data_IF_037252260181
#
_entry.id   IF_037252260181
#
_cell.length_a   1.000
_cell.length_b   1.000
_cell.length_c   1.000
_cell.angle_alpha   90.00
_cell.angle_beta   90.00
_cell.angle_gamma   90.00
#
_symmetry.space_group_name_H-M   'P 1'
#
loop_
_entity.id
_entity.type
_entity.pdbx_description
1 polymer ?
#
# COMPACT_ATOMS: atom_id res chain seq x y z
N UNK A 1 2.69 0.42 6.23
CA UNK A 1 4.61 -0.35 6.37
C UNK A 1 5.20 -0.08 7.28
N UNK A 2 6.39 -1.00 7.79
CA UNK A 2 6.72 -1.05 9.00
C UNK A 2 7.87 0.99 9.48
N UNK A 3 7.80 1.31 10.14
CA UNK A 3 8.67 2.18 10.41
C UNK A 3 9.96 1.88 10.68
N UNK A 4 10.26 0.53 11.51
CA UNK A 4 11.88 0.06 11.34
C UNK A 4 12.51 -0.17 10.03
N UNK A 5 11.39 -0.96 9.09
CA UNK A 5 11.91 -1.03 7.65
C UNK A 5 12.40 0.02 6.92
N UNK A 6 11.39 0.97 7.13
CA UNK A 6 11.67 2.68 6.57
C UNK A 6 13.40 2.92 7.11
N UNK A 7 13.29 3.27 8.11
CA UNK A 7 14.63 3.83 8.92
C UNK A 7 15.69 2.91 8.05
N UNK A 8 15.85 1.33 8.62
CA UNK A 8 16.87 0.67 7.99
C UNK A 8 17.21 0.70 6.44
N UNK A 9 16.40 0.86 5.49
CA UNK A 9 16.28 1.24 3.88
C UNK A 9 17.06 2.70 4.09
N UNK A 10 16.62 4.20 4.63
CA UNK A 10 17.27 4.98 4.84
C UNK A 10 18.68 4.73 5.63
N UNK A 11 19.02 4.19 6.55
CA UNK A 11 20.23 3.83 7.34
C UNK A 11 21.35 3.30 6.42
N UNK A 12 20.78 2.48 5.17
CA UNK A 12 21.71 1.36 4.05
C UNK A 12 21.78 0.48 4.78
N UNK A 13 20.65 -0.35 5.79
CA UNK A 13 21.12 -1.28 6.66
C UNK A 13 20.13 -2.53 5.83
N UNK A 14 19.12 -2.35 4.81
CA UNK A 14 18.24 -2.80 4.13
C UNK A 14 18.22 -2.18 2.49
N UNK A 15 18.29 -3.17 1.85
CA UNK A 15 18.52 -2.63 0.15
C UNK A 15 16.93 -2.03 -0.33
N UNK A 16 16.16 -3.09 0.52
CA UNK A 16 14.11 -2.85 -0.24
C UNK A 16 13.79 -3.11 0.81
N UNK A 17 12.18 -2.58 0.79
CA UNK A 17 11.11 -3.24 1.79
C UNK A 17 10.33 -3.41 0.25
N UNK A 18 9.27 -4.83 0.37
CA UNK A 18 8.35 -4.96 -0.40
C UNK A 18 6.45 -4.73 0.51
N UNK A 19 6.12 -3.25 -0.26
CA UNK A 19 4.89 -2.34 -0.09
C UNK A 19 3.88 -3.47 -0.56
N UNK A 20 2.63 -4.06 0.25
CA UNK A 20 1.57 -4.56 0.07
C UNK A 20 0.79 -3.20 -0.10
N UNK A 21 0.42 -2.24 0.93
CA UNK A 21 -0.23 -0.91 0.82
C UNK A 21 -1.66 -0.91 1.50
N UNK A 22 -1.39 -1.54 2.98
CA UNK A 22 -2.25 -2.35 3.69
C UNK A 22 -3.76 -1.36 3.72
N UNK A 23 -3.55 0.18 3.67
CA UNK A 23 -4.12 0.88 3.58
C UNK A 23 -5.51 0.35 2.84
N UNK A 24 -4.83 0.84 1.30
CA UNK A 24 -5.69 -0.02 0.40
C UNK A 24 -6.48 -0.88 0.18
N UNK A 25 -5.77 -2.22 0.97
CA UNK A 25 -6.24 -3.45 0.66
C UNK A 25 -7.06 -3.49 1.92
N UNK A 26 -7.65 -2.43 3.11
CA UNK A 26 -8.66 -2.19 3.37
C UNK A 26 -9.65 -1.20 3.03
N UNK A 27 -9.13 -0.11 2.07
CA UNK A 27 -10.35 1.19 1.87
C UNK A 27 -11.24 0.68 0.79
N UNK A 28 -10.32 -0.14 -0.59
CA UNK A 28 -11.10 -0.65 -1.37
C UNK A 28 -12.01 -1.92 -0.95
N UNK A 29 -11.24 -2.52 0.04
CA UNK A 29 -12.36 -3.51 0.23
C UNK A 29 -13.81 -3.16 0.74
N UNK A 30 -14.28 -2.31 1.43
CA UNK A 30 -15.56 -1.14 1.89
C UNK A 30 -15.85 -0.51 0.36
N UNK A 31 -14.87 -0.25 -0.34
CA UNK A 31 -15.60 0.98 -1.51
C UNK A 31 -16.56 -0.18 -2.23
N UNK A 32 -15.63 -1.60 -2.91
CA UNK A 32 -15.56 -2.32 -3.93
C UNK A 32 -17.15 -3.11 -3.42
N UNK A 33 -17.39 -3.10 -1.92
CA UNK A 33 -18.74 -3.41 -1.41
C UNK A 33 -19.94 -2.50 -1.55
N UNK A 34 -19.78 -1.63 -1.39
CA UNK A 34 -20.29 0.00 -1.21
C UNK A 34 -21.17 -0.13 -2.92
N UNK A 35 -19.95 -0.27 -4.10
CA UNK A 35 -20.25 -0.31 -4.92
C UNK A 35 -21.68 -1.04 -5.83
N UNK A 36 -20.82 -2.13 -5.47
CA UNK A 36 -21.74 -3.18 -5.72
C UNK A 36 -23.28 -3.35 -5.03
N UNK A 37 -23.67 -3.00 -3.66
CA UNK A 37 -24.69 -3.07 -3.00
C UNK A 37 -25.37 -1.73 -3.99
N UNK A 38 -24.67 -0.42 -4.27
CA UNK A 38 -25.24 0.47 -4.84
C UNK A 38 -25.33 0.57 -6.15
N UNK A 39 -25.00 0.11 -6.70
CA UNK A 39 -25.48 -0.02 -8.41
C UNK A 39 -24.81 -0.94 -8.82
N UNK A 40 -24.53 -2.53 -8.47
CA UNK A 40 -24.63 -3.58 -9.15
C UNK A 40 -23.01 -3.24 -10.00
N UNK A 41 -22.50 -2.78 -9.29
CA UNK A 41 -20.84 -2.79 -9.98
C UNK A 41 -20.32 -4.06 -9.41
N UNK A 42 -19.17 -4.92 -10.18
CA UNK A 42 -18.09 -5.59 -10.34
C UNK A 42 -16.77 -5.05 -10.85
N UNK A 43 -16.33 -4.95 -10.23
CA UNK A 43 -14.29 -4.57 -10.35
C UNK A 43 -13.64 -5.99 -10.22
N UNK A 44 -12.76 -5.71 -11.28
CA UNK A 44 -11.20 -6.98 -10.99
C UNK A 44 -11.67 -8.00 -12.20
N UNK A 45 -13.18 -8.01 -12.68
CA UNK A 45 -13.37 -8.71 -13.64
C UNK A 45 -12.84 -10.27 -13.77
N UNK A 46 -13.62 -10.44 -12.36
CA UNK A 46 -13.18 -11.98 -12.14
C UNK A 46 -12.21 -12.38 -11.29
N UNK A 47 -10.73 -11.47 -11.61
CA UNK A 47 -9.79 -11.34 -11.21
C UNK A 47 -9.13 -11.21 -9.80
N UNK A 48 -7.85 -11.01 -8.97
CA UNK A 48 -7.69 -10.27 -7.93
C UNK A 48 -7.33 -8.73 -8.22
N UNK A 49 -7.69 -7.89 -7.64
CA UNK A 49 -7.50 -6.41 -7.91
C UNK A 49 -5.83 -6.53 -6.77
N UNK A 50 -4.85 -6.22 -7.64
CA UNK A 50 -3.61 -6.29 -6.82
C UNK A 50 -3.41 -4.92 -5.99
N UNK A 51 -2.95 -4.39 -4.78
CA UNK A 51 -1.98 -3.83 -4.06
C UNK A 51 -0.90 -3.66 -4.30
N UNK A 52 -0.26 -4.54 -4.87
CA UNK A 52 1.66 -4.53 -4.69
C UNK A 52 2.43 -6.01 -5.40
N UNK A 53 3.01 -6.17 -5.45
CA UNK A 53 4.21 -5.57 -4.64
C UNK A 53 4.47 -4.27 -5.10
N UNK A 54 4.59 -3.12 -4.21
CA UNK A 54 5.41 -1.85 -4.73
C UNK A 54 7.01 -1.78 -4.13
N UNK A 55 7.82 -2.15 -4.77
CA UNK A 55 9.48 -1.55 -3.54
C UNK A 55 9.56 -0.32 -3.01
N UNK A 56 10.07 -0.48 -1.81
CA UNK A 56 10.45 0.61 -0.83
C UNK A 56 12.22 0.53 -1.13
N UNK A 57 12.96 1.94 -1.86
CA UNK A 57 14.44 1.98 -1.89
C UNK A 57 14.52 3.01 -1.39
N UNK A 58 16.06 3.17 -1.14
CA UNK A 58 16.89 4.60 -0.89
C UNK A 58 16.01 5.44 -1.62
N UNK A 59 15.77 5.46 -3.17
CA UNK A 59 15.57 6.38 -4.14
C UNK A 59 13.79 7.27 -3.67
N UNK A 60 12.96 6.07 -2.76
CA UNK A 60 11.66 6.92 -2.61
C UNK A 60 11.68 6.58 -1.06
N UNK A 61 12.36 6.34 -0.01
CA UNK A 61 12.01 6.18 1.73
C UNK A 61 11.71 7.27 1.69
N UNK A 62 12.07 8.35 1.62
CA UNK A 62 11.49 9.53 2.15
C UNK A 62 10.25 10.04 2.30
N UNK A 63 9.81 9.72 0.66
CA UNK A 63 8.42 9.64 0.07
C UNK A 63 7.58 8.66 1.14
N UNK A 64 7.67 7.35 1.16
CA UNK A 64 7.30 6.96 1.71
C UNK A 64 7.13 6.76 3.23
N UNK A 65 7.93 7.29 4.02
CA UNK A 65 7.92 7.77 5.15
C UNK A 65 6.63 8.83 5.89
N UNK A 66 7.01 9.81 4.82
CA UNK A 66 6.18 11.16 4.88
C UNK A 66 4.73 10.45 5.43
N UNK A 67 4.30 9.33 3.64
CA UNK A 67 2.91 9.24 3.95
C UNK A 67 2.40 8.35 5.27
N UNK A 68 3.45 7.35 5.70
CA UNK A 68 2.93 6.36 7.17
C UNK A 68 3.18 7.59 7.82
N UNK A 69 3.68 8.58 7.71
CA UNK A 69 3.75 9.51 9.49
C UNK A 69 2.12 10.13 9.48
N UNK A 70 1.67 10.11 7.66
CA UNK A 70 0.15 10.85 7.68
C UNK A 70 -1.12 10.10 8.08
N UNK A 71 -0.48 8.21 8.10
CA UNK A 71 -1.62 7.46 8.38
C UNK A 71 -2.24 6.90 7.33
N UNK A 72 -1.49 7.29 6.34
CA UNK A 72 -2.31 6.79 4.47
C UNK A 72 -1.42 5.54 3.80
N UNK A 73 -0.63 4.92 4.58
CA UNK A 73 0.85 4.08 3.98
C UNK A 73 1.10 2.96 5.29
#
# INVERSE_FOLDING_TARGET
MSADALTAIKDGKMAFAVDQQQYAQGYMSVVLLFLNITNAHELGGGLPIYTGPGFVTADNVDKVMELVAAGTR
#
